data_IF_557134277683
#
_entry.id   IF_557134277683
#
_cell.length_a   1.000
_cell.length_b   1.000
_cell.length_c   1.000
_cell.angle_alpha   90.00
_cell.angle_beta   90.00
_cell.angle_gamma   90.00
#
_symmetry.space_group_name_H-M   'P 1'
#
loop_
_entity.id
_entity.type
_entity.pdbx_description
1 polymer ?
#
# COMPACT_ATOMS: atom_id res chain seq x y z
N UNK A 1 72.70 -22.67 -21.34
CA UNK A 1 71.64 -22.73 -20.06
C UNK A 1 70.40 -22.48 -20.61
N UNK A 2 69.52 -23.36 -21.14
CA UNK A 2 68.87 -23.87 -20.33
C UNK A 2 67.70 -23.76 -19.38
N UNK A 3 66.36 -23.64 -19.55
CA UNK A 3 65.21 -24.11 -19.02
C UNK A 3 64.62 -22.58 -18.17
N UNK A 4 63.23 -22.12 -17.80
CA UNK A 4 62.42 -22.95 -18.17
C UNK A 4 61.50 -22.08 -17.98
N UNK A 5 60.35 -22.05 -19.55
CA UNK A 5 58.86 -22.05 -19.28
C UNK A 5 58.01 -22.32 -18.25
N UNK A 6 57.42 -22.22 -17.14
CA UNK A 6 56.00 -22.83 -16.84
C UNK A 6 55.06 -22.82 -17.31
N UNK A 7 54.61 -23.73 -18.07
CA UNK A 7 53.48 -24.64 -18.29
C UNK A 7 52.63 -24.70 -17.36
N UNK A 8 51.76 -23.91 -17.22
CA UNK A 8 50.73 -24.13 -16.27
C UNK A 8 50.07 -25.49 -17.33
N UNK A 9 49.54 -26.40 -15.78
CA UNK A 9 49.19 -27.94 -16.85
C UNK A 9 47.51 -27.61 -17.11
N UNK A 10 47.35 -27.67 -18.08
CA UNK A 10 45.97 -27.57 -19.09
C UNK A 10 44.82 -27.93 -18.35
N UNK A 11 45.25 -29.08 -17.23
CA UNK A 11 44.25 -29.62 -16.07
C UNK A 11 43.51 -28.61 -15.75
N UNK A 12 44.30 -27.66 -15.14
CA UNK A 12 44.34 -26.31 -14.30
C UNK A 12 43.09 -25.78 -14.84
N UNK A 13 43.29 -25.33 -16.42
CA UNK A 13 42.42 -24.63 -16.89
C UNK A 13 40.82 -25.40 -17.36
N UNK A 14 40.76 -26.69 -17.79
CA UNK A 14 39.60 -27.32 -17.39
C UNK A 14 38.32 -27.35 -16.60
N UNK A 15 39.52 -27.75 -14.83
CA UNK A 15 39.06 -27.19 -13.71
C UNK A 15 38.17 -26.10 -13.55
N UNK A 16 38.92 -24.96 -13.85
CA UNK A 16 38.15 -23.58 -13.70
C UNK A 16 36.72 -23.53 -14.86
N UNK A 17 36.86 -23.99 -16.23
CA UNK A 17 36.05 -23.92 -17.36
C UNK A 17 34.78 -24.74 -16.83
N UNK A 18 35.00 -25.80 -15.97
CA UNK A 18 33.66 -26.53 -15.64
C UNK A 18 32.78 -26.28 -14.34
N UNK A 19 33.21 -25.17 -13.64
CA UNK A 19 32.86 -24.73 -12.38
C UNK A 19 31.89 -23.66 -12.87
N UNK A 20 32.03 -22.73 -14.27
CA UNK A 20 31.19 -22.06 -14.67
C UNK A 20 29.71 -22.61 -15.43
N UNK A 21 29.90 -24.04 -15.33
CA UNK A 21 28.38 -23.98 -15.61
C UNK A 21 27.57 -24.45 -15.13
N UNK A 22 27.62 -24.73 -13.60
CA UNK A 22 26.69 -25.18 -12.88
C UNK A 22 25.52 -24.07 -12.44
N UNK A 23 24.09 -24.33 -12.93
CA UNK A 23 22.98 -23.63 -12.69
C UNK A 23 23.10 -23.20 -11.37
N UNK A 24 23.19 -21.97 -10.82
CA UNK A 24 22.76 -21.50 -9.57
C UNK A 24 22.02 -22.58 -9.03
N UNK A 25 21.61 -23.45 -7.73
CA UNK A 25 20.92 -24.02 -6.90
C UNK A 25 19.51 -23.30 -7.39
N UNK A 26 19.17 -23.83 -7.96
CA UNK A 26 17.42 -23.80 -7.57
C UNK A 26 16.98 -23.21 -6.36
N UNK A 27 16.37 -22.24 -5.65
CA UNK A 27 15.85 -21.99 -4.26
C UNK A 27 14.68 -22.86 -4.46
N UNK A 28 15.21 -24.28 -3.91
CA UNK A 28 14.58 -25.53 -3.38
C UNK A 28 13.32 -24.95 -2.63
N UNK A 29 12.33 -24.96 -2.89
CA UNK A 29 10.74 -24.49 -2.31
C UNK A 29 10.81 -25.70 -1.06
N UNK A 30 11.08 -24.73 0.15
CA UNK A 30 11.11 -25.72 1.80
C UNK A 30 10.44 -26.25 1.71
N UNK A 31 10.37 -28.18 2.20
CA UNK A 31 9.54 -29.08 2.35
C UNK A 31 8.59 -28.64 2.92
N UNK A 32 6.97 -29.20 2.64
CA UNK A 32 6.08 -28.64 3.54
C UNK A 32 6.14 -28.90 5.18
N UNK A 33 6.98 -30.13 5.34
CA UNK A 33 7.57 -30.12 6.90
C UNK A 33 8.63 -29.42 7.49
N UNK A 34 9.35 -28.80 6.71
CA UNK A 34 10.33 -28.18 7.91
C UNK A 34 9.94 -27.21 8.55
N UNK A 35 10.41 -27.45 9.44
CA UNK A 35 10.35 -26.54 10.76
C UNK A 35 10.32 -24.53 10.03
N UNK A 36 9.93 -24.16 10.86
CA UNK A 36 9.87 -22.67 10.59
C UNK A 36 10.89 -22.00 10.72
N UNK A 37 11.54 -21.45 9.79
CA UNK A 37 12.69 -20.27 10.17
C UNK A 37 12.66 -19.05 11.19
N UNK A 38 12.77 -18.83 11.83
CA UNK A 38 12.47 -17.23 12.13
C UNK A 38 13.93 -16.54 12.20
N UNK A 39 13.85 -15.64 12.03
CA UNK A 39 14.67 -14.36 11.54
C UNK A 39 14.47 -13.64 11.95
N UNK A 40 15.92 -13.02 12.57
CA UNK A 40 15.34 -11.66 13.39
C UNK A 40 15.98 -10.61 11.98
N UNK A 41 14.93 -9.46 11.69
CA UNK A 41 15.76 -8.40 10.50
C UNK A 41 16.16 -6.77 11.23
N UNK A 42 17.10 -6.46 10.66
CA UNK A 42 17.66 -4.70 10.54
C UNK A 42 16.22 -3.94 10.56
N UNK A 43 15.66 -3.77 12.19
CA UNK A 43 14.23 -2.45 12.41
C UNK A 43 14.89 -1.94 10.60
N UNK A 44 15.65 -1.37 9.82
CA UNK A 44 15.79 -0.41 9.34
C UNK A 44 15.64 -0.62 7.46
N UNK A 45 16.03 -2.09 7.64
CA UNK A 45 15.60 -2.38 6.35
C UNK A 45 14.28 -2.97 5.41
N UNK A 46 14.37 -2.58 4.34
CA UNK A 46 13.61 -2.52 3.27
C UNK A 46 12.21 -3.37 3.56
N UNK A 47 11.74 -4.49 4.18
CA UNK A 47 11.45 -5.62 4.70
C UNK A 47 10.50 -5.10 5.24
N UNK A 48 10.93 -4.94 6.61
CA UNK A 48 10.79 -4.86 7.84
C UNK A 48 9.72 -3.11 8.07
N UNK A 49 10.20 -2.39 6.99
CA UNK A 49 9.79 -1.23 6.89
C UNK A 49 8.56 -0.96 6.25
N UNK A 50 8.66 -2.22 4.64
CA UNK A 50 7.38 -2.11 4.39
C UNK A 50 6.73 -2.80 4.62
N UNK A 51 6.83 -3.95 5.37
CA UNK A 51 5.45 -4.40 6.48
C UNK A 51 5.06 -4.02 7.43
N UNK A 52 5.74 -2.64 8.12
CA UNK A 52 5.19 -1.72 9.26
C UNK A 52 4.53 -1.25 8.37
N UNK A 53 4.79 -0.62 7.36
CA UNK A 53 3.64 0.55 6.22
C UNK A 53 2.45 -0.18 5.79
N UNK A 54 2.81 -1.69 5.40
CA UNK A 54 0.97 -2.21 5.09
C UNK A 54 0.79 -2.39 5.91
N UNK A 55 1.21 -2.83 7.41
CA UNK A 55 0.22 -3.08 8.69
C UNK A 55 -0.78 -1.38 9.32
N UNK A 56 0.16 -0.35 8.89
CA UNK A 56 -0.24 1.13 9.16
C UNK A 56 -1.43 1.46 7.86
N UNK A 57 -1.02 0.99 6.80
CA UNK A 57 -2.42 1.13 6.04
C UNK A 57 -3.75 0.18 6.54
N UNK A 58 -3.55 -0.60 6.84
CA UNK A 58 -4.47 -1.66 7.38
C UNK A 58 -5.38 -1.00 8.72
N UNK A 59 -4.31 0.04 9.36
CA UNK A 59 -5.21 0.53 10.66
C UNK A 59 -5.80 1.93 10.31
N UNK A 60 -5.08 2.81 9.39
CA UNK A 60 -5.68 4.00 8.72
C UNK A 60 -6.75 3.31 8.10
N UNK A 61 -6.46 2.99 7.34
CA UNK A 61 -8.46 2.47 6.61
C UNK A 61 -9.42 1.96 7.64
N UNK A 62 -9.01 1.04 8.72
CA UNK A 62 -10.13 0.52 10.01
C UNK A 62 -10.02 1.63 10.68
N UNK A 63 -9.61 2.91 10.97
CA UNK A 63 -9.87 3.73 11.59
C UNK A 63 -10.91 4.94 11.43
N UNK A 64 -10.53 4.75 9.67
CA UNK A 64 -11.64 5.57 9.41
C UNK A 64 -11.74 7.30 9.76
N UNK A 65 -10.67 7.40 10.00
CA UNK A 65 -10.89 8.91 10.63
C UNK A 65 -9.75 9.87 10.87
N UNK A 66 -10.15 10.70 9.72
CA UNK A 66 -9.06 12.32 9.07
C UNK A 66 -8.52 12.87 10.45
N UNK A 67 -8.81 12.97 11.77
CA UNK A 67 -8.39 13.34 13.00
C UNK A 67 -7.24 12.07 13.55
N UNK A 68 -7.71 10.94 13.64
CA UNK A 68 -6.68 9.80 13.81
C UNK A 68 -5.59 9.41 13.32
N UNK A 69 -5.40 9.98 11.79
CA UNK A 69 -4.54 9.42 10.21
C UNK A 69 -2.64 9.26 11.26
N UNK A 70 -2.44 8.12 11.12
CA UNK A 70 -0.92 8.02 11.10
C UNK A 70 0.28 8.11 9.96
N UNK A 71 1.26 8.10 10.00
CA UNK A 71 2.49 8.22 9.28
C UNK A 71 3.51 7.05 10.25
N UNK A 72 4.38 6.21 9.44
CA UNK A 72 4.97 5.52 10.07
C UNK A 72 6.07 6.42 10.69
N UNK A 73 6.41 6.25 12.22
CA UNK A 73 8.11 6.36 12.55
C UNK A 73 8.71 5.54 12.35
N UNK A 74 9.49 5.19 13.57
CA UNK A 74 10.69 4.11 13.18
C UNK A 74 10.12 2.76 13.79
N UNK A 75 10.78 1.68 13.07
CA UNK A 75 10.55 0.29 13.29
C UNK A 75 11.69 0.21 14.42
N UNK A 76 10.84 -0.52 15.70
CA UNK A 76 12.11 -0.48 16.69
C UNK A 76 12.77 -2.65 16.87
N UNK A 77 11.87 -3.46 16.11
CA UNK A 77 11.36 -4.57 16.45
C UNK A 77 11.74 -5.19 15.15
N UNK A 78 12.07 -6.22 14.30
CA UNK A 78 11.03 -7.01 13.13
C UNK A 78 11.73 -8.42 12.87
N UNK A 79 11.05 -9.28 12.80
CA UNK A 79 11.71 -10.57 12.98
C UNK A 79 10.49 -11.23 11.88
N UNK A 80 10.95 -11.89 11.18
CA UNK A 80 10.31 -12.99 10.02
C UNK A 80 10.42 -14.09 9.80
N UNK A 81 9.06 -14.94 10.00
CA UNK A 81 8.88 -16.42 10.10
C UNK A 81 8.86 -16.63 8.53
N UNK A 82 9.30 -17.68 8.20
CA UNK A 82 8.94 -18.41 7.14
C UNK A 82 8.09 -19.58 7.04
N UNK A 83 6.98 -19.64 7.21
CA UNK A 83 5.64 -20.70 7.06
C UNK A 83 5.74 -21.51 5.97
N UNK A 84 6.00 -22.42 6.06
CA UNK A 84 5.79 -24.02 4.64
C UNK A 84 4.60 -23.79 4.51
N UNK A 85 4.26 -23.60 2.69
CA UNK A 85 2.72 -23.81 2.48
C UNK A 85 1.81 -22.45 2.73
N UNK A 86 2.17 -21.43 3.41
CA UNK A 86 1.42 -20.23 3.71
C UNK A 86 2.23 -19.52 3.17
N UNK A 87 3.29 -18.89 3.46
CA UNK A 87 4.06 -17.34 3.09
C UNK A 87 5.12 -17.35 4.45
N UNK A 88 5.43 -15.73 4.45
CA UNK A 88 6.04 -14.89 5.23
C UNK A 88 5.17 -14.06 6.10
N UNK A 89 5.37 -14.47 7.41
CA UNK A 89 4.97 -13.52 8.22
C UNK A 89 5.96 -12.84 9.14
N UNK A 90 5.64 -11.48 9.29
CA UNK A 90 6.28 -10.68 10.40
C UNK A 90 5.68 -10.42 11.52
N UNK A 91 6.55 -10.04 12.29
CA UNK A 91 6.31 -9.73 13.58
C UNK A 91 6.98 -8.21 13.98
N UNK A 92 6.04 -7.30 14.18
CA UNK A 92 6.75 -5.62 14.36
C UNK A 92 6.63 -5.12 15.67
N UNK A 93 7.42 -4.42 15.88
CA UNK A 93 7.64 -3.18 16.58
C UNK A 93 7.54 -1.70 16.28
N UNK A 94 6.99 -0.58 15.87
CA UNK A 94 6.88 0.84 15.88
C UNK A 94 6.28 2.21 16.22
N UNK A 95 7.19 3.13 15.91
CA UNK A 95 6.55 4.21 16.21
C UNK A 95 5.41 4.73 15.55
N UNK A 96 4.47 5.47 15.99
CA UNK A 96 3.80 6.32 14.71
C UNK A 96 3.62 7.82 14.79
N UNK A 97 4.12 8.67 13.85
CA UNK A 97 3.32 10.01 14.17
C UNK A 97 2.28 10.23 13.51
N UNK A 98 1.83 11.49 13.94
CA UNK A 98 0.54 12.02 13.73
C UNK A 98 0.61 12.30 12.23
N UNK A 99 -0.29 12.74 11.45
CA UNK A 99 0.29 12.56 10.01
C UNK A 99 0.16 13.63 9.30
N UNK A 100 -0.18 14.61 9.88
CA UNK A 100 -0.37 16.29 9.81
C UNK A 100 1.13 17.28 10.79
N UNK A 101 0.73 16.75 12.14
CA UNK A 101 1.99 17.45 12.87
C UNK A 101 2.70 16.98 12.99
N UNK A 102 3.14 15.68 12.77
CA UNK A 102 4.52 14.67 13.05
C UNK A 102 5.00 14.74 14.35
N UNK A 103 3.78 15.10 14.78
CA UNK A 103 4.17 14.37 16.27
C UNK A 103 3.86 13.14 16.60
N UNK A 104 4.79 12.81 17.98
CA UNK A 104 4.58 11.58 18.09
C UNK A 104 2.95 11.19 18.15
N UNK A 105 2.61 10.13 17.70
CA UNK A 105 1.13 9.11 17.70
C UNK A 105 1.42 8.06 18.67
N UNK A 106 2.77 7.69 19.43
CA UNK A 106 2.56 6.16 19.76
C UNK A 106 3.26 5.26 19.25
N UNK A 107 2.59 4.01 19.08
CA UNK A 107 3.68 2.91 18.93
C UNK A 107 2.88 1.49 18.66
N UNK A 108 3.00 0.89 18.11
CA UNK A 108 2.08 -0.31 17.58
C UNK A 108 2.73 -1.27 17.53
N UNK A 109 2.53 -2.56 17.97
CA UNK A 109 2.37 -3.83 17.62
C UNK A 109 2.06 -4.61 16.30
N UNK A 110 2.63 -5.02 15.83
CA UNK A 110 1.46 -6.00 14.30
C UNK A 110 1.91 -7.30 13.58
N UNK A 111 1.37 -7.64 13.54
CA UNK A 111 2.02 -9.25 12.63
C UNK A 111 1.18 -8.79 11.59
N UNK A 112 1.92 -9.50 9.96
CA UNK A 112 1.40 -8.91 8.62
C UNK A 112 2.08 -10.48 8.25
N UNK A 113 1.13 -11.53 7.52
CA UNK A 113 1.34 -12.74 7.13
C UNK A 113 1.56 -12.22 5.16
N UNK A 114 2.34 -12.29 4.57
CA UNK A 114 2.32 -12.22 3.02
C UNK A 114 1.98 -13.66 2.93
N UNK A 115 0.78 -13.98 2.01
CA UNK A 115 0.68 -15.11 1.65
C UNK A 115 1.50 -16.04 0.30
N UNK A 116 1.66 -16.92 0.40
CA UNK A 116 1.87 -17.28 -1.17
C UNK A 116 1.30 -17.58 -2.00
N UNK A 117 -0.13 -17.69 -1.93
CA UNK A 117 -1.23 -17.60 -3.08
C UNK A 117 -1.44 -15.30 -3.09
N UNK A 118 -1.71 -15.16 -4.55
CA UNK A 118 -2.08 -13.85 -4.59
C UNK A 118 -3.54 -13.70 -4.21
N UNK A 119 -3.25 -13.04 -2.90
CA UNK A 119 -3.98 -12.44 -2.08
C UNK A 119 -3.79 -11.60 -0.92
N UNK A 120 -4.54 -10.41 -0.28
CA UNK A 120 -3.91 -9.05 0.27
C UNK A 120 -3.14 -9.65 1.65
N UNK A 121 -2.41 -8.88 1.98
CA UNK A 121 -1.69 -9.19 2.97
C UNK A 121 -2.65 -9.42 4.42
N UNK A 122 -2.78 -10.41 5.22
CA UNK A 122 -3.38 -10.45 6.26
C UNK A 122 -2.88 -9.83 7.57
N UNK A 123 -3.45 -8.83 7.98
CA UNK A 123 -2.74 -8.06 8.93
C UNK A 123 -3.62 -7.94 10.31
N UNK A 124 -2.76 -7.88 11.49
CA UNK A 124 -3.25 -7.85 12.68
C UNK A 124 -2.37 -6.48 13.24
N UNK A 125 -3.06 -5.27 14.23
CA UNK A 125 -1.90 -4.47 14.90
C UNK A 125 -2.99 -3.93 15.67
N UNK A 126 -2.72 -3.26 16.90
CA UNK A 126 -2.54 -2.81 17.64
C UNK A 126 -1.89 -1.70 18.29
N UNK A 127 -2.21 -0.52 18.15
CA UNK A 127 -1.60 0.86 18.56
C UNK A 127 -1.92 1.74 19.76
N UNK A 128 -1.08 1.96 20.78
CA UNK A 128 -1.24 2.95 21.38
C UNK A 128 -1.17 4.01 21.23
N UNK A 129 -2.34 4.84 21.88
CA UNK A 129 -2.21 6.22 21.14
C UNK A 129 -2.19 7.23 22.70
N UNK A 130 -1.00 7.92 21.99
CA UNK A 130 -1.03 9.02 22.39
C UNK A 130 -2.40 10.43 23.32
N UNK A 131 -3.01 10.31 21.91
CA UNK A 131 -4.49 11.28 22.12
C UNK A 131 -5.71 10.15 22.57
N UNK A 132 -6.38 11.18 23.01
CA UNK A 132 -7.52 10.79 23.79
C UNK A 132 -8.54 10.28 22.26
N UNK A 133 -9.03 9.03 22.79
CA UNK A 133 -10.08 8.65 21.57
C UNK A 133 -11.25 9.70 21.46
N UNK A 134 -11.86 10.05 22.28
CA UNK A 134 -13.27 11.04 22.43
C UNK A 134 -12.28 12.14 21.88
N UNK A 135 -11.32 12.68 21.72
CA UNK A 135 -10.80 13.74 21.47
C UNK A 135 -10.54 13.57 20.23
N UNK A 136 -10.57 12.33 18.94
CA UNK A 136 -10.02 12.20 18.41
C UNK A 136 -11.42 12.17 17.28
N UNK A 137 -12.87 11.62 18.32
CA UNK A 137 -14.05 11.59 17.63
C UNK A 137 -14.57 13.01 17.78
N UNK A 138 -14.52 13.48 19.01
CA UNK A 138 -14.92 15.09 18.56
C UNK A 138 -14.32 15.97 17.63
N UNK A 139 -13.36 16.17 17.42
CA UNK A 139 -12.22 16.40 15.99
C UNK A 139 -13.11 15.88 14.47
N UNK A 140 -13.36 14.54 14.83
CA UNK A 140 -13.96 14.20 13.36
C UNK A 140 -15.54 14.57 13.21
N UNK A 141 -16.32 14.80 14.52
CA UNK A 141 -17.81 15.15 14.15
C UNK A 141 -17.37 16.40 14.05
N UNK A 142 -16.61 17.47 14.20
CA UNK A 142 -16.36 18.77 14.19
C UNK A 142 -16.31 18.96 12.76
N UNK A 143 -15.41 17.99 11.99
CA UNK A 143 -15.44 18.13 10.48
C UNK A 143 -16.32 18.04 10.01
N UNK A 144 -16.81 16.58 10.11
CA UNK A 144 -17.84 16.35 9.18
C UNK A 144 -19.68 17.23 9.38
N UNK A 145 -19.37 17.99 10.70
CA UNK A 145 -20.36 19.13 10.58
C UNK A 145 -19.77 20.13 9.60
N UNK A 146 -18.77 20.42 9.52
CA UNK A 146 -18.32 21.69 8.71
C UNK A 146 -18.44 20.97 7.15
N UNK A 147 -18.11 19.85 6.89
CA UNK A 147 -18.59 19.78 5.50
C UNK A 147 -19.85 19.53 5.60
N UNK A 148 -20.97 19.01 6.10
CA UNK A 148 -22.44 18.79 5.83
C UNK A 148 -22.90 19.99 5.65
N UNK A 149 -22.17 21.28 6.49
CA UNK A 149 -23.24 22.42 5.94
C UNK A 149 -23.03 23.34 5.04
N UNK A 150 -21.67 22.50 4.51
CA UNK A 150 -21.34 23.01 2.77
C UNK A 150 -22.66 23.06 2.18
N UNK A 151 -22.88 24.25 1.17
CA UNK A 151 -23.90 24.23 0.21
C UNK A 151 -23.41 24.12 -0.95
N UNK A 152 -21.95 24.29 -1.54
CA UNK A 152 -21.78 23.68 -2.92
C UNK A 152 -21.25 22.42 -2.44
N UNK A 153 -20.49 21.75 -3.55
CA UNK A 153 -19.50 20.52 -3.34
C UNK A 153 -18.40 20.96 -3.35
N UNK A 154 -17.52 20.50 -2.56
CA UNK A 154 -15.95 20.28 -2.46
C UNK A 154 -15.51 20.06 -4.43
N UNK A 155 -14.82 20.99 -4.75
CA UNK A 155 -14.19 20.19 -6.36
C UNK A 155 -12.41 20.53 -5.79
N UNK A 156 -11.84 20.21 -5.83
CA UNK A 156 -10.26 20.35 -6.42
C UNK A 156 -9.32 18.95 -7.12
N UNK A 157 -8.04 19.73 -7.36
CA UNK A 157 -7.50 19.17 -8.38
C UNK A 157 -5.50 19.30 -8.11
N UNK A 158 -4.70 18.21 -8.41
CA UNK A 158 -3.61 18.49 -8.03
C UNK A 158 -3.07 18.78 -6.72
N UNK A 159 -3.70 17.97 -5.88
CA UNK A 159 -3.67 17.96 -4.24
C UNK A 159 -2.51 16.85 -3.97
N UNK A 160 -1.26 17.20 -3.15
CA UNK A 160 -0.75 19.03 -3.22
C UNK A 160 -0.06 19.11 -4.65
N UNK A 161 0.21 20.26 -4.70
CA UNK A 161 0.49 21.07 -6.26
C UNK A 161 2.11 20.10 -6.80
N UNK A 162 2.01 20.54 -8.16
CA UNK A 162 4.13 20.11 -8.11
C UNK A 162 4.79 20.52 -7.50
N UNK A 163 4.71 21.44 -6.37
CA UNK A 163 5.58 21.89 -5.41
C UNK A 163 5.34 21.51 -4.10
N UNK A 164 4.42 20.77 -3.67
CA UNK A 164 4.38 20.22 -2.80
C UNK A 164 3.25 21.03 -1.74
N UNK A 165 2.75 22.05 -2.52
CA UNK A 165 2.03 22.70 -1.56
C UNK A 165 0.03 22.25 -1.61
N UNK A 166 -0.17 22.73 -0.31
CA UNK A 166 -1.69 22.26 -0.37
C UNK A 166 -2.50 23.52 0.34
N UNK A 167 -3.14 24.16 0.16
CA UNK A 167 -4.43 25.01 0.75
C UNK A 167 -4.42 24.22 1.67
N UNK A 168 -4.86 25.00 2.71
CA UNK A 168 -5.49 24.34 4.14
C UNK A 168 -6.76 24.02 3.84
N UNK A 169 -7.59 24.76 3.31
CA UNK A 169 -9.10 23.91 3.09
C UNK A 169 -9.46 22.48 2.64
N UNK A 170 -7.71 21.99 1.30
CA UNK A 170 -8.03 21.03 1.08
C UNK A 170 -8.01 20.03 1.65
N UNK A 171 -7.05 20.30 3.33
CA UNK A 171 -6.32 19.53 4.90
C UNK A 171 -7.47 18.17 4.46
N UNK A 172 -8.81 18.65 5.09
CA UNK A 172 -9.53 16.99 4.77
C UNK A 172 -9.94 16.44 4.24
N UNK A 173 -10.00 17.11 3.01
CA UNK A 173 -10.39 16.11 1.59
C UNK A 173 -8.96 15.22 1.30
N UNK A 174 -7.97 15.69 1.10
CA UNK A 174 -6.61 15.28 1.25
C UNK A 174 -6.76 13.97 2.66
N UNK A 175 -6.70 14.23 3.94
CA UNK A 175 -6.83 13.19 4.54
C UNK A 175 -7.78 12.78 4.94
N UNK A 176 -9.03 12.20 4.16
CA UNK A 176 -9.50 11.63 3.76
C UNK A 176 -9.25 10.65 2.28
N UNK A 177 -8.32 10.99 1.38
CA UNK A 177 -8.22 10.16 0.62
C UNK A 177 -6.30 9.29 0.73
N UNK A 178 -6.14 9.83 1.85
CA UNK A 178 -4.85 8.91 2.67
C UNK A 178 -6.01 8.14 3.02
N UNK A 179 -6.88 8.11 4.26
CA UNK A 179 -7.56 6.97 4.52
C UNK A 179 -8.09 6.18 3.76
N UNK A 180 -8.54 6.60 2.74
CA UNK A 180 -9.29 5.48 1.70
C UNK A 180 -8.26 4.60 0.73
N UNK A 181 -7.36 5.64 0.45
CA UNK A 181 -5.80 4.89 -0.63
C UNK A 181 -5.42 3.79 0.22
N UNK A 182 -5.12 3.85 1.60
CA UNK A 182 -4.90 2.95 2.54
C UNK A 182 -5.39 1.84 2.24
N UNK A 183 -6.39 1.62 1.93
CA UNK A 183 -7.24 0.35 1.64
C UNK A 183 -6.91 -0.57 0.34
N UNK A 184 -6.41 0.07 -0.52
CA UNK A 184 -5.78 -0.19 -1.56
C UNK A 184 -4.44 -0.33 -1.73
N UNK A 185 -3.92 0.53 -0.81
CA UNK A 185 -2.34 0.46 -0.81
C UNK A 185 -1.91 -0.84 0.23
N UNK A 186 -2.89 -0.98 1.19
CA UNK A 186 -2.97 -2.45 1.53
C UNK A 186 -3.19 -3.55 1.20
N UNK A 187 -4.18 -3.41 0.58
CA UNK A 187 -5.03 -4.90 -0.48
C UNK A 187 -4.21 -5.33 -1.19
N UNK A 188 -3.58 -3.91 -2.16
CA UNK A 188 -2.26 -4.41 -3.28
C UNK A 188 -0.96 -4.85 -2.84
N UNK A 189 -0.76 -4.48 -1.82
CA UNK A 189 0.87 -4.89 -1.56
C UNK A 189 1.33 -6.04 -1.31
N UNK A 190 2.23 -6.52 -1.72
CA UNK A 190 3.29 -7.51 -1.62
C UNK A 190 4.63 -7.88 -0.95
N UNK A 191 4.74 -8.34 -0.46
CA UNK A 191 6.37 -8.83 0.31
C UNK A 191 7.48 -7.70 -0.49
N UNK A 192 7.49 -7.66 -1.78
CA UNK A 192 8.06 -6.88 -2.44
C UNK A 192 7.72 -5.39 -3.14
N UNK A 193 6.49 -5.45 -2.89
CA UNK A 193 6.15 -3.94 -3.38
C UNK A 193 5.10 -3.45 -2.41
N UNK A 194 5.24 -2.17 -2.56
CA UNK A 194 4.12 -1.74 -1.62
C UNK A 194 3.89 0.40 -2.44
N UNK A 195 2.90 0.81 -1.52
CA UNK A 195 2.27 1.79 -2.40
C UNK A 195 2.51 2.72 -1.32
N UNK A 196 2.25 3.99 -1.80
CA UNK A 196 2.28 5.57 -1.39
C UNK A 196 1.22 6.13 -2.36
N UNK A 197 0.24 7.09 -1.60
CA UNK A 197 -0.44 8.10 -2.42
C UNK A 197 0.41 9.57 -2.54
N UNK A 198 0.31 9.79 -3.65
CA UNK A 198 1.30 10.96 -4.02
C UNK A 198 0.79 12.25 -4.22
N UNK A 199 -0.45 11.92 -5.03
CA UNK A 199 -1.33 12.70 -5.10
C UNK A 199 -2.73 12.85 -5.88
N UNK A 200 -3.57 13.40 -5.02
CA UNK A 200 -5.17 14.07 -5.51
C UNK A 200 -5.16 14.29 -7.11
N UNK A 201 -5.29 14.30 -8.23
CA UNK A 201 -5.52 14.65 -9.08
C UNK A 201 -6.71 15.25 -9.74
N UNK A 202 -8.03 14.56 -9.11
CA UNK A 202 -9.25 15.53 -8.90
C UNK A 202 -9.76 14.84 -7.60
N UNK A 203 -10.92 15.71 -7.47
CA UNK A 203 -11.53 15.36 -6.59
C UNK A 203 -13.23 15.98 -6.63
N UNK A 204 -14.19 15.75 -6.56
CA UNK A 204 -15.55 15.66 -6.57
C UNK A 204 -16.20 15.79 -5.55
N UNK A 205 -16.79 16.25 -4.38
CA UNK A 205 -17.94 15.44 -3.54
C UNK A 205 -19.30 15.53 -3.90
N UNK A 206 -19.79 14.53 -3.83
CA UNK A 206 -21.24 14.21 -4.37
C UNK A 206 -22.50 14.87 -3.26
N UNK A 207 -23.04 15.59 -3.88
CA UNK A 207 -24.37 15.59 -2.54
C UNK A 207 -25.38 15.27 -2.26
N UNK A 208 -24.89 14.42 -1.13
CA UNK A 208 -26.31 13.60 -0.92
C UNK A 208 -27.00 14.30 0.59
N UNK A 209 -28.27 13.43 -0.26
CA UNK A 209 -29.58 13.67 0.62
C UNK A 209 -29.42 12.87 2.33
N UNK A 210 -29.06 11.86 1.76
CA UNK A 210 -28.65 10.92 3.11
C UNK A 210 -27.26 11.47 4.58
N UNK A 211 -27.10 10.87 5.42
CA UNK A 211 -26.20 11.62 6.31
C UNK A 211 -24.78 11.52 6.23
N UNK A 212 -24.59 10.44 4.64
CA UNK A 212 -22.87 10.64 4.62
C UNK A 212 -22.38 11.29 3.73
N UNK A 213 -21.05 11.54 3.77
CA UNK A 213 -20.38 12.56 3.12
C UNK A 213 -19.69 11.34 2.05
N UNK A 214 -19.72 11.57 0.74
CA UNK A 214 -19.46 11.12 -0.34
C UNK A 214 -18.66 11.72 -1.30
N UNK A 215 -17.44 11.32 -2.19
CA UNK A 215 -16.35 11.79 -2.44
C UNK A 215 -15.82 10.94 -3.78
N UNK A 216 -15.91 11.68 -4.99
CA UNK A 216 -15.31 10.49 -6.39
C UNK A 216 -13.76 11.61 -6.39
N UNK A 217 -12.41 10.47 -6.48
CA UNK A 217 -11.08 10.73 -6.20
C UNK A 217 -10.44 10.25 -7.65
N UNK A 218 -10.17 10.67 -8.21
CA UNK A 218 -8.83 10.36 -9.11
C UNK A 218 -7.55 10.33 -7.95
N UNK A 219 -7.39 9.44 -7.65
CA UNK A 219 -5.80 9.35 -7.31
C UNK A 219 -4.52 8.95 -8.11
N UNK A 220 -3.28 9.75 -7.62
CA UNK A 220 -1.81 9.10 -7.92
C UNK A 220 -0.96 7.90 -6.92
N UNK A 221 -1.25 7.03 -6.70
CA UNK A 221 -0.21 6.19 -6.11
C UNK A 221 1.11 5.97 -6.66
N UNK A 222 2.39 6.16 -6.15
CA UNK A 222 3.65 5.64 -6.59
C UNK A 222 3.73 3.87 -5.39
N UNK A 223 4.73 3.56 -6.89
CA UNK A 223 4.87 2.13 -6.51
C UNK A 223 5.81 2.09 -6.04
N UNK A 224 6.09 1.68 -5.14
CA UNK A 224 7.73 1.41 -4.51
C UNK A 224 8.20 -0.24 -4.47
N UNK A 225 9.29 -0.95 -5.23
CA UNK A 225 10.58 -0.09 -5.64
C UNK A 225 10.13 0.62 -7.12
N UNK A 226 9.37 0.09 -7.83
CA UNK A 226 9.51 -0.10 -9.33
C UNK A 226 9.79 1.49 -10.13
N UNK A 227 9.09 2.77 -9.44
CA UNK A 227 8.65 4.06 -9.32
C UNK A 227 7.54 4.28 -10.57
N UNK A 228 6.56 3.13 -10.53
CA UNK A 228 5.86 3.26 -11.44
C UNK A 228 4.28 4.06 -10.55
N UNK A 229 4.14 5.06 -11.30
CA UNK A 229 2.96 5.84 -10.93
C UNK A 229 1.31 5.73 -11.37
N UNK A 230 0.31 4.76 -10.46
CA UNK A 230 -0.33 4.48 -10.88
C UNK A 230 -1.68 5.37 -10.56
N UNK A 231 -2.45 6.06 -11.56
CA UNK A 231 -4.26 6.09 -11.37
C UNK A 231 -4.97 5.68 -11.04
N UNK A 232 -5.52 5.68 -10.26
CA UNK A 232 -6.40 5.32 -10.14
C UNK A 232 -8.46 6.05 -9.29
N UNK A 233 -8.91 5.66 -9.72
CA UNK A 233 -10.18 6.08 -9.55
C UNK A 233 -10.90 5.38 -8.21
N UNK A 234 -11.49 5.83 -7.14
CA UNK A 234 -12.00 6.20 -6.01
C UNK A 234 -12.84 6.85 -5.27
N UNK A 235 -13.95 6.22 -5.78
CA UNK A 235 -15.67 6.55 -4.77
C UNK A 235 -15.64 6.56 -3.31
N UNK A 236 -15.64 6.95 -2.75
CA UNK A 236 -15.03 7.00 -1.00
C UNK A 236 -16.66 7.46 0.21
N UNK A 237 -17.21 6.90 0.88
CA UNK A 237 -18.23 7.14 1.73
C UNK A 237 -17.72 6.97 2.96
N UNK A 238 -18.29 8.09 3.91
CA UNK A 238 -17.81 8.88 5.41
C UNK A 238 -18.51 8.98 6.33
N UNK A 239 -18.63 8.31 7.32
CA UNK A 239 -19.54 8.99 8.60
C UNK A 239 -18.83 8.70 9.64
N UNK A 240 -18.25 9.67 9.86
CA UNK A 240 -17.59 9.37 11.72
C UNK A 240 -17.97 8.26 12.50
N UNK A 241 -17.93 7.54 13.10
CA UNK A 241 -17.79 6.69 13.98
C UNK A 241 -17.82 5.60 13.40
N UNK A 242 -18.11 5.27 11.59
CA UNK A 242 -18.65 4.29 11.19
C UNK A 242 -17.33 3.52 9.81
N UNK A 243 -17.22 2.77 9.79
CA UNK A 243 -16.41 2.13 8.71
C UNK A 243 -16.11 2.83 7.41
N UNK A 244 -15.23 3.01 6.64
CA UNK A 244 -15.04 3.90 5.96
C UNK A 244 -15.40 2.56 4.69
N UNK A 245 -16.65 2.93 3.34
CA UNK A 245 -16.95 2.27 2.31
C UNK A 245 -15.98 2.96 1.01
N UNK A 246 -14.81 1.89 0.46
CA UNK A 246 -14.39 2.26 -0.37
C UNK A 246 -14.42 1.42 -2.34
N UNK A 247 -14.62 1.68 -2.77
CA UNK A 247 -15.14 1.26 -4.09
C UNK A 247 -13.60 2.10 -5.25
N UNK A 248 -12.75 1.38 -5.73
CA UNK A 248 -11.66 1.67 -6.92
C UNK A 248 -11.54 0.66 -7.81
N UNK A 249 -11.13 1.65 -8.67
CA UNK A 249 -10.14 1.31 -9.70
C UNK A 249 -8.99 1.36 -10.36
N UNK A 250 -7.40 1.12 -10.82
CA UNK A 250 -6.35 1.16 -11.35
C UNK A 250 -6.19 1.07 -12.61
N UNK A 251 -5.57 1.74 -13.28
CA UNK A 251 -5.57 1.65 -14.93
C UNK A 251 -4.37 0.27 -15.25
N UNK A 252 -3.57 -0.25 -13.78
CA UNK A 252 -2.92 -1.50 -13.74
C UNK A 252 -3.72 -2.93 -13.94
N UNK A 253 -4.64 -2.79 -13.55
CA UNK A 253 -6.11 -3.53 -13.49
C UNK A 253 -6.45 -3.74 -15.00
N UNK A 254 -7.03 -2.67 -16.19
CA UNK A 254 -7.10 -3.20 -17.64
C UNK A 254 -6.36 -3.58 -18.35
N UNK A 255 -4.88 -3.49 -18.25
CA UNK A 255 -4.14 -4.34 -19.04
C UNK A 255 -3.85 -5.93 -18.53
N UNK A 256 -4.47 -6.19 -17.28
CA UNK A 256 -4.12 -7.36 -17.06
C UNK A 256 -5.59 -8.51 -17.57
N UNK A 257 -6.42 -7.75 -19.01
CA UNK A 257 -7.48 -8.77 -18.90
C UNK A 257 -7.45 -8.78 -20.47
N UNK A 258 -6.17 -7.86 -20.88
CA UNK A 258 -6.10 -8.44 -22.34
C UNK A 258 -5.36 -9.05 -23.07
N UNK A 259 -4.64 -9.95 -22.26
CA UNK A 259 -3.61 -10.59 -23.26
C UNK A 259 -4.18 -12.00 -23.63
N UNK A 260 -4.99 -12.02 -25.15
CA UNK A 260 -5.68 -12.79 -25.06
C UNK A 260 -6.71 -12.59 -26.72
N UNK A 261 -5.63 -12.43 -27.46
CA UNK A 261 -6.24 -12.59 -29.32
C UNK A 261 -6.83 -11.93 -29.69
N UNK A 262 -6.27 -10.93 -30.35
CA UNK A 262 -7.46 -10.18 -31.59
C UNK A 262 -6.42 -9.75 -33.03
N UNK A 263 -6.53 -10.60 -33.83
CA UNK A 263 -6.43 -10.17 -35.33
C UNK A 263 -7.91 -9.24 -35.27
N UNK A 264 -7.61 -8.05 -36.15
CA UNK A 264 -8.14 -7.45 -37.02
C UNK A 264 -9.83 -8.15 -37.11
N UNK A 265 -10.94 -7.49 -37.32
CA UNK A 265 -12.27 -7.03 -38.54
C UNK A 265 -13.48 -6.20 -37.95
N UNK A 266 -12.99 -5.04 -38.38
CA UNK A 266 -14.92 -4.91 -38.86
C UNK A 266 -16.15 -4.48 -37.47
N UNK A 267 -16.64 -3.19 -37.55
CA UNK A 267 -17.60 -2.37 -37.75
C UNK A 267 -18.48 -2.54 -36.84
N UNK A 268 -19.40 -1.57 -35.95
CA UNK A 268 -20.90 -1.66 -36.12
C UNK A 268 -21.23 -1.12 -34.60
N UNK A 269 -22.09 0.25 -34.22
CA UNK A 269 -22.32 0.99 -33.03
C UNK A 269 -23.59 -0.06 -32.57
N UNK A 270 -23.26 0.19 -31.26
CA UNK A 270 -24.33 -0.21 -30.35
C UNK A 270 -24.33 -0.05 -28.84
N UNK A 271 -25.15 1.11 -28.17
CA UNK A 271 -25.39 1.18 -26.78
C UNK A 271 -25.05 0.52 -25.51
N UNK A 272 -24.01 1.56 -24.95
CA UNK A 272 -23.47 1.01 -23.47
C UNK A 272 -24.66 1.41 -22.81
N UNK A 273 -25.22 0.25 -22.18
CA UNK A 273 -26.81 0.57 -21.45
C UNK A 273 -25.91 0.79 -19.84
N UNK A 274 -26.41 2.26 -19.49
CA UNK A 274 -25.57 2.58 -18.03
C UNK A 274 -26.45 1.23 -16.95
N UNK A 275 -25.05 1.05 -16.56
CA UNK A 275 -25.94 -0.20 -14.93
C UNK A 275 -25.39 0.55 -14.04
N UNK A 276 -26.74 1.89 -13.41
CA UNK A 276 -26.66 2.12 -11.73
C UNK A 276 -26.13 0.77 -11.00
N UNK A 277 -24.67 0.81 -10.69
CA UNK A 277 -24.46 0.26 -9.47
C UNK A 277 -24.53 1.14 -8.56
N UNK A 278 -25.39 0.58 -7.40
CA UNK A 278 -25.69 1.84 -6.58
C UNK A 278 -24.47 1.62 -5.44
N UNK A 279 -24.51 2.37 -4.65
CA UNK A 279 -23.88 2.21 -3.13
C UNK A 279 -24.70 1.73 -2.24
#
# INVERSE_FOLDING_TARGET
>A
MQGLGASLPALLLLLLLLSAQLPPPAVADQPPWAPAVERALDPGSRLAVGAARVALHKYNFQAASPSGLRALGQVRKATMKSIPGTGQKYYLQFTTEDYRSRENAGSCLATVLYPKKKSPPAVNIKCINTKDQNQIQEEDNRLYRKLKHQTKPIIGSNIPDSFGNMEPAFEPVWALAVAGSSYMMWEKSTEKVGYFMSQVKSVKQWMRKDDSLEFDYTILLHEMPTQDMILCHMRLIWLPGRPLKVKYTCESDSHRLEDGSGMESGSAAGIIHEREENF
#
